data_IF_330800298004
#
_entry.id   IF_330800298004
#
_cell.length_a   1.000
_cell.length_b   1.000
_cell.length_c   1.000
_cell.angle_alpha   90.00
_cell.angle_beta   90.00
_cell.angle_gamma   90.00
#
_symmetry.space_group_name_H-M   'P 1'
#
loop_
_entity.id
_entity.type
_entity.pdbx_description
1 polymer ?
#
# COMPACT_ATOMS: atom_id res chain seq x y z
N UNK A 1 -37.51 -31.73 -72.60
CA UNK A 1 -37.13 -33.20 -72.77
C UNK A 1 -37.21 -33.71 -71.37
N UNK A 2 -38.17 -34.18 -70.50
CA UNK A 2 -38.80 -35.58 -70.67
C UNK A 2 -37.61 -36.16 -70.25
N UNK A 3 -37.80 -36.75 -68.96
CA UNK A 3 -38.53 -37.79 -68.30
C UNK A 3 -37.50 -38.50 -67.28
N UNK A 4 -38.23 -39.57 -66.21
CA UNK A 4 -39.56 -39.51 -65.46
C UNK A 4 -38.82 -40.31 -64.02
N UNK A 5 -39.97 -39.62 -62.95
CA UNK A 5 -40.69 -40.53 -62.28
C UNK A 5 -40.21 -42.15 -62.02
N UNK A 6 -40.13 -42.45 -60.92
CA UNK A 6 -40.35 -44.22 -60.31
C UNK A 6 -40.61 -43.90 -59.01
N UNK A 7 -41.71 -44.14 -58.31
CA UNK A 7 -42.48 -44.27 -56.97
C UNK A 7 -42.11 -45.55 -56.41
N UNK A 8 -41.84 -46.00 -55.51
CA UNK A 8 -42.61 -47.38 -54.82
C UNK A 8 -41.45 -47.28 -53.61
N UNK A 9 -42.47 -47.15 -52.15
CA UNK A 9 -42.84 -48.05 -51.30
C UNK A 9 -42.79 -48.81 -50.21
N UNK A 10 -42.76 -48.48 -49.08
CA UNK A 10 -43.06 -49.32 -47.94
C UNK A 10 -42.29 -50.41 -47.57
N UNK A 11 -42.02 -50.29 -46.59
CA UNK A 11 -42.20 -51.20 -45.54
C UNK A 11 -42.01 -50.71 -43.55
N UNK A 12 -42.60 -50.48 -42.91
CA UNK A 12 -42.47 -50.51 -41.63
C UNK A 12 -41.62 -51.39 -41.01
N UNK A 13 -40.68 -51.75 -39.97
CA UNK A 13 -40.16 -52.70 -39.11
C UNK A 13 -39.73 -51.76 -38.00
N UNK A 14 -40.72 -51.93 -36.97
CA UNK A 14 -40.47 -51.46 -35.34
C UNK A 14 -39.76 -52.50 -34.96
N UNK A 15 -38.40 -52.52 -34.32
CA UNK A 15 -37.80 -53.36 -33.33
C UNK A 15 -36.88 -52.24 -32.36
N UNK A 16 -37.94 -52.58 -31.37
CA UNK A 16 -37.90 -52.06 -29.96
C UNK A 16 -36.32 -52.51 -29.63
N UNK A 17 -35.23 -51.93 -29.58
CA UNK A 17 -34.25 -52.21 -28.73
C UNK A 17 -33.80 -51.35 -27.86
N UNK A 18 -34.06 -52.05 -26.31
CA UNK A 18 -33.75 -51.25 -25.55
C UNK A 18 -32.53 -51.21 -25.06
N UNK A 19 -31.66 -50.05 -25.28
CA UNK A 19 -30.07 -50.20 -25.20
C UNK A 19 -29.84 -49.50 -23.62
N UNK A 20 -29.69 -50.74 -22.67
CA UNK A 20 -29.23 -50.83 -21.45
C UNK A 20 -27.61 -49.98 -21.62
N UNK A 21 -27.63 -48.37 -21.43
CA UNK A 21 -26.04 -48.25 -21.24
C UNK A 21 -25.97 -48.25 -19.79
N UNK A 22 -25.20 -49.30 -19.39
CA UNK A 22 -24.26 -48.91 -18.46
C UNK A 22 -23.23 -48.33 -18.85
N UNK A 23 -22.83 -47.13 -18.89
CA UNK A 23 -21.36 -46.58 -18.77
C UNK A 23 -20.69 -47.01 -17.68
N UNK A 24 -19.55 -47.91 -17.89
CA UNK A 24 -18.27 -47.94 -17.48
C UNK A 24 -17.82 -47.43 -17.12
N UNK A 25 -17.87 -46.13 -16.34
CA UNK A 25 -17.07 -45.35 -16.20
C UNK A 25 -15.06 -46.49 -16.12
N UNK A 26 -14.74 -45.47 -17.57
CA UNK A 26 -13.34 -46.36 -17.59
C UNK A 26 -12.74 -45.33 -16.60
N UNK A 27 -11.32 -46.14 -15.61
CA UNK A 27 -10.54 -45.49 -15.18
C UNK A 27 -9.80 -44.87 -15.81
N UNK A 28 -9.28 -43.18 -15.35
CA UNK A 28 -8.68 -41.82 -16.01
C UNK A 28 -7.18 -43.08 -15.40
N UNK A 29 -6.54 -42.81 -16.61
CA UNK A 29 -5.15 -43.41 -16.93
C UNK A 29 -4.16 -42.44 -15.99
N UNK A 30 -3.22 -42.63 -14.77
CA UNK A 30 -2.48 -41.51 -14.49
C UNK A 30 -1.89 -40.45 -15.58
N UNK A 31 -2.14 -40.31 -16.57
CA UNK A 31 -1.00 -39.56 -17.60
C UNK A 31 -2.54 -38.30 -18.08
N UNK A 32 -3.14 -38.61 -17.88
CA UNK A 32 -4.81 -37.80 -18.26
C UNK A 32 -5.03 -36.89 -16.84
N UNK A 33 -4.00 -36.41 -16.02
CA UNK A 33 -4.67 -36.31 -14.53
C UNK A 33 -3.52 -34.86 -14.34
N UNK A 34 -2.78 -34.59 -15.98
CA UNK A 34 -1.46 -33.84 -15.46
C UNK A 34 -1.49 -32.73 -16.81
N UNK A 35 -3.17 -32.06 -17.38
CA UNK A 35 -2.77 -30.85 -17.87
C UNK A 35 -2.74 -29.85 -16.56
N UNK A 36 -1.40 -29.10 -17.26
CA UNK A 36 -0.81 -28.04 -16.47
C UNK A 36 -1.79 -27.07 -16.25
N UNK A 37 -2.35 -26.95 -14.86
CA UNK A 37 -3.14 -25.74 -14.32
C UNK A 37 -2.85 -24.67 -14.97
N UNK A 38 -3.42 -23.68 -15.68
CA UNK A 38 -2.97 -22.88 -16.37
C UNK A 38 -3.19 -21.71 -15.17
N UNK A 39 -1.59 -21.69 -15.00
CA UNK A 39 -1.17 -20.57 -13.28
C UNK A 39 -1.74 -19.09 -13.65
N UNK A 40 -2.21 -18.25 -12.89
CA UNK A 40 -2.62 -17.07 -13.42
C UNK A 40 -1.32 -16.51 -13.57
N UNK A 41 -1.09 -15.27 -14.10
CA UNK A 41 0.58 -14.20 -14.05
C UNK A 41 0.54 -13.60 -12.82
N UNK A 42 -0.53 -13.32 -11.92
CA UNK A 42 0.21 -12.96 -10.52
C UNK A 42 0.44 -13.83 -9.22
N UNK A 43 0.64 -15.47 -9.60
CA UNK A 43 1.04 -16.51 -9.14
C UNK A 43 2.27 -16.71 -9.08
N UNK A 44 3.43 -16.04 -9.99
CA UNK A 44 4.60 -16.81 -10.39
C UNK A 44 5.10 -15.73 -10.93
N UNK A 45 6.87 -15.73 -10.36
CA UNK A 45 7.62 -14.38 -11.21
C UNK A 45 8.34 -13.70 -10.06
N UNK A 46 8.75 -12.48 -10.76
CA UNK A 46 9.78 -11.63 -9.53
C UNK A 46 9.27 -10.14 -10.27
N UNK A 47 9.06 -9.50 -9.01
CA UNK A 47 8.51 -7.97 -9.39
C UNK A 47 9.51 -7.24 -8.14
N UNK A 48 10.27 -6.38 -8.90
CA UNK A 48 10.61 -5.08 -8.11
C UNK A 48 9.93 -4.16 -8.07
N UNK A 49 8.96 -3.74 -6.24
CA UNK A 49 8.29 -2.58 -5.95
C UNK A 49 9.69 -1.70 -5.63
N UNK A 50 9.01 -0.31 -5.87
CA UNK A 50 9.76 0.82 -5.24
C UNK A 50 9.14 1.72 -4.20
N UNK A 51 9.08 2.09 -3.35
CA UNK A 51 8.68 2.70 -2.02
C UNK A 51 9.19 3.54 -1.76
N UNK A 52 9.08 5.06 -1.07
CA UNK A 52 9.27 5.70 -0.07
C UNK A 52 9.51 4.90 1.16
N UNK A 53 11.16 5.26 1.50
CA UNK A 53 11.61 4.88 2.68
C UNK A 53 10.43 5.01 3.86
N UNK A 54 9.54 5.95 4.30
CA UNK A 54 8.38 5.93 5.28
C UNK A 54 7.51 5.35 5.19
N UNK A 55 7.05 4.57 4.08
CA UNK A 55 6.30 3.31 3.86
C UNK A 55 6.56 1.70 3.82
N UNK A 56 8.39 1.57 3.66
CA UNK A 56 8.67 0.19 3.56
C UNK A 56 8.35 -0.65 4.77
N UNK A 57 7.99 -0.35 5.97
CA UNK A 57 7.21 -1.57 7.16
C UNK A 57 6.17 -2.32 6.43
N UNK A 58 5.35 -0.89 5.66
CA UNK A 58 3.90 -1.39 5.53
C UNK A 58 3.97 -2.36 3.88
N UNK A 59 4.67 -1.69 2.89
CA UNK A 59 5.22 -2.69 1.85
C UNK A 59 5.62 -4.07 1.86
N UNK A 60 6.68 -4.26 2.89
CA UNK A 60 7.44 -5.43 3.52
C UNK A 60 6.54 -6.03 3.98
N UNK A 61 5.62 -6.29 5.22
CA UNK A 61 4.47 -6.72 5.76
C UNK A 61 3.15 -7.37 4.79
N UNK A 62 3.47 -6.38 4.05
CA UNK A 62 1.90 -6.52 3.04
C UNK A 62 2.75 -8.00 1.97
N UNK A 63 4.21 -7.65 1.61
CA UNK A 63 4.55 -8.29 0.24
C UNK A 63 4.94 -9.74 0.92
N UNK A 64 5.71 -9.93 2.49
CA UNK A 64 5.80 -10.97 2.84
C UNK A 64 4.69 -11.60 3.09
N UNK A 65 3.47 -11.78 3.57
CA UNK A 65 1.93 -12.43 3.18
C UNK A 65 1.41 -12.51 2.27
N UNK A 66 1.58 -11.57 1.24
CA UNK A 66 1.52 -11.95 -0.81
C UNK A 66 2.31 -13.10 -0.98
N UNK A 67 3.84 -13.24 -0.37
CA UNK A 67 4.42 -14.32 -1.25
C UNK A 67 4.24 -15.77 -0.68
N UNK A 68 3.78 -15.66 1.12
CA UNK A 68 2.88 -16.78 1.73
C UNK A 68 2.05 -17.29 0.84
N UNK A 69 0.97 -16.78 0.14
CA UNK A 69 -0.39 -16.94 -0.55
C UNK A 69 0.46 -17.50 -1.82
N UNK A 70 1.11 -17.11 -2.10
CA UNK A 70 1.86 -17.20 -3.84
C UNK A 70 3.38 -17.64 -3.68
N UNK A 71 3.92 -19.08 -3.23
CA UNK A 71 4.82 -19.19 -2.90
C UNK A 71 6.54 -19.06 -3.84
N UNK A 72 5.61 -19.27 -5.23
CA UNK A 72 6.26 -18.84 -6.36
C UNK A 72 6.61 -17.51 -6.85
N UNK A 73 5.64 -16.77 -6.18
CA UNK A 73 6.17 -15.10 -6.44
C UNK A 73 7.09 -14.83 -5.57
N UNK A 74 8.10 -13.91 -6.25
CA UNK A 74 9.39 -13.14 -5.36
C UNK A 74 9.22 -11.47 -5.87
N UNK A 75 8.27 -10.81 -4.90
CA UNK A 75 8.36 -9.40 -4.26
C UNK A 75 10.05 -8.80 -3.86
N UNK A 76 10.55 -7.73 -3.98
CA UNK A 76 11.86 -7.00 -3.76
C UNK A 76 11.91 -5.60 -3.67
N UNK A 77 11.63 -4.98 -2.65
CA UNK A 77 11.38 -4.03 -2.08
C UNK A 77 12.54 -2.93 -2.22
N UNK A 78 12.98 -2.14 -3.02
CA UNK A 78 13.76 -0.92 -3.47
C UNK A 78 13.32 0.12 -2.96
N UNK A 79 14.06 0.73 -2.05
CA UNK A 79 13.59 2.37 -0.72
C UNK A 79 14.32 3.13 -2.40
N UNK A 80 13.31 4.50 -2.61
CA UNK A 80 13.82 5.25 -3.43
C UNK A 80 13.27 6.78 -2.48
N UNK A 81 13.52 7.95 -3.19
CA UNK A 81 13.16 9.17 -2.09
C UNK A 81 12.02 9.61 -3.20
N UNK A 82 10.75 9.69 -2.44
CA UNK A 82 9.39 9.63 -3.27
C UNK A 82 9.56 10.43 -4.08
N UNK A 83 10.35 12.00 -4.57
CA UNK A 83 10.42 13.22 -6.01
C UNK A 83 11.07 11.98 -6.66
N UNK A 84 12.08 11.41 -6.57
CA UNK A 84 12.73 10.69 -7.81
C UNK A 84 12.00 9.36 -8.29
N UNK A 85 11.47 8.83 -7.25
CA UNK A 85 10.83 7.47 -7.16
C UNK A 85 9.67 7.67 -8.20
N UNK A 86 8.62 9.18 -7.88
CA UNK A 86 7.66 9.19 -8.57
C UNK A 86 7.78 9.63 -10.19
N UNK A 87 9.33 10.34 -10.27
CA UNK A 87 9.89 10.87 -11.84
C UNK A 87 10.02 9.12 -12.68
N UNK A 88 11.15 8.58 -11.47
CA UNK A 88 11.47 7.02 -12.68
C UNK A 88 10.09 6.24 -13.17
N UNK A 89 8.91 6.43 -11.82
CA UNK A 89 7.34 5.65 -12.64
C UNK A 89 6.95 5.99 -13.17
N UNK A 90 6.57 7.51 -13.68
CA UNK A 90 6.33 8.35 -14.88
C UNK A 90 7.03 8.47 -15.96
N UNK A 91 8.56 8.17 -15.94
CA UNK A 91 10.05 7.82 -17.52
C UNK A 91 9.34 6.21 -17.58
N UNK A 92 8.06 5.27 -16.93
CA UNK A 92 8.16 4.42 -17.36
C UNK A 92 9.08 3.36 -17.16
N UNK A 93 10.14 3.09 -16.05
CA UNK A 93 11.27 2.45 -15.38
C UNK A 93 10.39 1.80 -14.06
N UNK A 94 9.51 2.13 -13.51
CA UNK A 94 8.79 1.38 -11.79
C UNK A 94 7.71 0.95 -12.99
N UNK A 95 7.53 -0.32 -11.96
CA UNK A 95 6.39 -0.96 -12.35
C UNK A 95 5.10 -1.07 -11.13
N UNK A 96 5.58 -0.73 -10.03
CA UNK A 96 5.00 -0.89 -9.08
C UNK A 96 5.62 0.16 -8.32
N UNK A 97 5.12 1.15 -7.49
CA UNK A 97 5.25 2.46 -6.43
C UNK A 97 4.74 2.54 -5.72
N UNK A 98 4.78 2.60 -4.25
CA UNK A 98 4.24 2.84 -3.07
C UNK A 98 4.51 4.74 -2.66
N UNK A 99 3.94 5.55 -2.74
CA UNK A 99 4.07 7.04 -2.37
C UNK A 99 2.87 7.45 -1.43
N UNK A 100 3.49 8.81 -1.30
CA UNK A 100 2.16 9.78 -0.47
C UNK A 100 1.25 10.18 -1.49
N UNK A 101 1.68 10.53 -2.67
CA UNK A 101 0.76 11.03 -3.57
C UNK A 101 0.51 10.33 -4.95
N UNK A 102 -1.02 10.70 -5.63
CA UNK A 102 -0.83 10.41 -6.87
C UNK A 102 0.03 10.78 -8.45
N UNK A 103 0.02 10.59 -9.12
CA UNK A 103 0.31 11.24 -10.71
C UNK A 103 -0.61 12.49 -10.90
N UNK A 104 0.07 13.36 -11.22
CA UNK A 104 -0.77 15.14 -11.81
C UNK A 104 -1.17 13.99 -13.06
N UNK A 105 -1.99 15.27 -13.73
CA UNK A 105 -2.43 14.80 -15.15
C UNK A 105 -1.37 15.27 -16.30
N UNK A 106 -0.65 16.01 -15.99
CA UNK A 106 0.75 16.12 -16.88
C UNK A 106 1.74 14.76 -17.15
N UNK A 107 2.27 14.01 -15.51
CA UNK A 107 2.53 13.49 -15.22
C UNK A 107 2.19 11.64 -15.81
N UNK A 108 0.70 11.67 -15.84
CA UNK A 108 0.03 10.53 -16.16
C UNK A 108 -0.34 10.50 -17.84
N UNK A 109 -0.35 11.80 -18.51
CA UNK A 109 -0.01 11.66 -19.74
C UNK A 109 1.62 11.21 -20.72
N UNK A 110 2.08 11.59 -20.16
CA UNK A 110 3.15 11.77 -20.24
C UNK A 110 4.12 10.27 -19.97
N UNK A 111 3.24 9.52 -19.21
CA UNK A 111 3.62 7.84 -18.77
C UNK A 111 2.46 7.28 -20.40
N UNK A 112 1.90 7.75 -19.99
CA UNK A 112 0.90 6.95 -21.09
C UNK A 112 1.36 7.24 -22.34
N UNK A 113 1.83 8.23 -22.72
CA UNK A 113 3.18 8.23 -24.31
C UNK A 113 4.12 7.49 -24.49
N UNK A 114 4.51 7.10 -23.26
CA UNK A 114 6.18 6.57 -22.95
C UNK A 114 5.09 4.78 -23.42
N UNK A 115 4.27 4.51 -22.96
CA UNK A 115 4.38 3.16 -22.28
C UNK A 115 3.22 2.44 -22.69
N UNK A 116 2.24 3.51 -23.46
CA UNK A 116 0.66 3.06 -23.97
C UNK A 116 -0.05 2.32 -22.87
N UNK A 117 0.37 2.41 -21.52
CA UNK A 117 -0.30 2.06 -20.20
C UNK A 117 -1.08 2.50 -19.75
N UNK A 118 -2.40 2.36 -19.47
CA UNK A 118 -2.85 3.18 -18.48
C UNK A 118 -2.65 2.97 -17.07
N UNK A 119 -2.69 4.20 -16.27
CA UNK A 119 -2.10 4.39 -15.39
C UNK A 119 -3.48 3.95 -14.46
N UNK A 120 -2.69 3.38 -13.41
CA UNK A 120 -3.92 2.83 -12.33
C UNK A 120 -3.04 3.71 -11.00
N UNK A 121 -3.91 4.03 -9.64
CA UNK A 121 -3.84 4.76 -8.85
C UNK A 121 -4.75 3.56 -7.88
N UNK A 122 -3.86 3.27 -6.30
CA UNK A 122 -5.23 2.83 -5.38
C UNK A 122 -4.86 3.29 -3.98
N UNK A 123 -5.47 4.06 -3.52
CA UNK A 123 -5.07 4.48 -2.02
C UNK A 123 -5.56 2.61 -1.14
N UNK A 124 -4.58 2.56 -0.43
CA UNK A 124 -4.49 1.39 0.43
C UNK A 124 -5.01 1.80 1.85
N UNK A 125 -4.38 2.98 2.52
CA UNK A 125 -4.10 3.15 4.19
C UNK A 125 -3.98 5.07 4.59
N UNK A 126 -4.55 5.23 5.69
CA UNK A 126 -3.73 6.64 5.78
C UNK A 126 -2.89 6.46 6.61
N UNK A 127 -1.91 7.19 6.53
CA UNK A 127 -0.65 7.28 7.34
C UNK A 127 -0.26 8.62 8.09
N UNK A 128 0.67 9.50 8.88
CA UNK A 128 0.66 10.56 8.69
C UNK A 128 2.60 10.86 8.60
N UNK A 129 3.01 11.44 8.57
CA UNK A 129 3.66 12.26 9.15
C UNK A 129 3.77 13.00 10.05
N UNK A 130 5.04 12.63 11.23
CA UNK A 130 4.73 13.04 12.64
C UNK A 130 5.88 13.72 13.19
N UNK A 131 5.88 14.61 14.18
CA UNK A 131 7.04 15.12 14.91
C UNK A 131 7.04 14.39 16.38
N UNK A 132 8.67 14.26 15.94
CA UNK A 132 9.16 13.68 17.50
C UNK A 132 9.99 14.01 18.15
N UNK A 133 10.21 14.18 19.30
CA UNK A 133 12.01 15.07 19.91
C UNK A 133 12.07 13.91 21.13
N UNK A 134 13.21 14.18 21.65
CA UNK A 134 13.54 13.73 23.14
C UNK A 134 12.40 13.28 24.25
N UNK A 135 12.58 12.53 24.80
CA UNK A 135 11.92 12.17 26.34
C UNK A 135 12.02 13.49 27.02
N UNK A 136 13.13 13.92 27.29
CA UNK A 136 14.00 15.01 27.56
C UNK A 136 13.01 16.44 27.66
N UNK A 137 12.87 16.67 26.23
CA UNK A 137 12.58 17.68 25.91
C UNK A 137 11.07 18.29 26.68
N UNK A 138 10.48 19.59 26.88
CA UNK A 138 9.49 20.06 27.66
C UNK A 138 8.68 19.99 26.65
N UNK A 139 8.79 20.49 25.22
CA UNK A 139 7.87 20.63 24.82
C UNK A 139 7.16 19.09 24.70
N UNK A 140 5.79 19.33 24.31
CA UNK A 140 4.94 18.54 24.12
C UNK A 140 3.75 18.51 23.18
N UNK A 141 4.06 19.58 23.03
CA UNK A 141 2.83 20.08 21.58
C UNK A 141 3.44 21.48 21.08
N UNK A 142 3.38 21.46 19.37
CA UNK A 142 3.76 22.45 18.82
C UNK A 142 2.37 23.03 18.24
N UNK A 143 2.55 24.39 17.50
CA UNK A 143 1.54 24.56 16.41
C UNK A 143 2.20 24.89 14.81
N UNK A 144 1.00 24.91 14.10
CA UNK A 144 1.41 25.05 12.57
C UNK A 144 2.77 25.93 12.29
N UNK A 145 2.05 27.30 13.27
CA UNK A 145 2.65 28.78 13.11
C UNK A 145 3.92 28.18 13.67
N UNK A 146 4.61 27.33 14.75
CA UNK A 146 6.05 27.24 15.20
C UNK A 146 6.56 26.21 14.46
N UNK A 147 5.94 25.34 13.23
CA UNK A 147 6.83 24.62 12.15
C UNK A 147 6.66 26.00 10.99
N UNK A 148 5.98 26.51 10.62
CA UNK A 148 5.96 27.24 9.36
C UNK A 148 7.35 28.84 9.93
N UNK A 149 7.48 29.15 10.94
CA UNK A 149 8.06 30.36 11.32
C UNK A 149 9.66 29.32 11.71
N UNK A 150 9.76 28.74 11.94
CA UNK A 150 11.16 27.85 12.12
C UNK A 150 11.48 26.93 11.16
N UNK A 151 11.03 25.82 10.32
CA UNK A 151 11.31 24.96 9.57
C UNK A 151 12.27 25.69 8.66
N UNK A 152 12.67 26.47 8.17
CA UNK A 152 13.40 27.11 7.08
C UNK A 152 14.07 28.83 7.49
N UNK A 153 13.69 28.87 8.20
CA UNK A 153 14.41 30.20 9.28
C UNK A 153 16.17 29.89 9.21
N UNK A 154 16.74 31.00 8.69
CA UNK A 154 18.12 31.00 9.39
C UNK A 154 18.66 30.88 10.62
N UNK A 155 17.83 31.34 11.04
CA UNK A 155 18.06 31.79 12.83
C UNK A 155 16.87 30.51 13.51
N UNK A 156 16.66 29.46 13.75
CA UNK A 156 15.34 29.00 13.98
C UNK A 156 15.43 28.86 15.44
N UNK A 157 14.40 29.47 16.32
CA UNK A 157 14.22 29.09 17.74
C UNK A 157 14.16 27.48 17.98
N UNK A 158 13.55 26.80 17.30
CA UNK A 158 13.45 25.14 16.84
C UNK A 158 13.92 24.66 16.11
N UNK A 159 15.13 23.85 16.05
CA UNK A 159 15.79 23.04 15.30
C UNK A 159 14.70 22.00 14.58
N UNK A 160 14.31 21.88 13.60
CA UNK A 160 13.53 21.00 12.62
C UNK A 160 14.39 20.42 11.83
N UNK A 161 14.24 18.77 12.15
CA UNK A 161 15.20 17.90 11.35
C UNK A 161 14.53 16.69 10.57
N UNK A 162 15.00 16.88 9.16
CA UNK A 162 13.88 15.51 8.43
C UNK A 162 14.32 14.16 8.26
N UNK A 163 14.36 13.39 7.87
CA UNK A 163 15.06 11.93 7.64
C UNK A 163 15.82 12.55 6.17
N UNK A 164 14.79 12.85 4.43
CA UNK A 164 15.58 13.27 3.58
C UNK A 164 15.09 14.24 3.09
N UNK A 165 15.34 15.28 2.18
CA UNK A 165 15.00 16.60 1.48
C UNK A 165 14.01 15.91 0.53
N UNK A 166 13.12 16.21 -0.02
CA UNK A 166 12.15 15.55 -1.20
C UNK A 166 11.40 14.53 -0.70
N UNK A 167 11.65 13.41 0.38
CA UNK A 167 10.80 12.60 0.76
C UNK A 167 9.50 12.48 1.06
N UNK A 168 8.98 11.37 1.38
CA UNK A 168 7.24 11.96 1.53
C UNK A 168 6.89 12.71 2.83
N UNK A 169 7.47 12.54 3.39
CA UNK A 169 7.40 13.40 4.98
C UNK A 169 7.67 15.05 4.71
N UNK A 170 8.81 15.00 4.25
CA UNK A 170 9.04 16.54 3.34
C UNK A 170 7.96 17.43 2.55
N UNK A 171 7.55 16.30 1.72
CA UNK A 171 6.63 16.85 0.88
C UNK A 171 5.40 17.08 1.41
N UNK A 172 5.10 15.84 2.40
CA UNK A 172 3.39 16.30 3.03
C UNK A 172 3.84 17.54 4.06
N UNK A 173 4.18 17.91 4.74
CA UNK A 173 4.79 19.06 5.49
C UNK A 173 4.23 20.09 4.71
N UNK A 174 5.04 20.57 3.19
CA UNK A 174 5.04 21.77 2.37
C UNK A 174 3.34 21.65 2.19
N UNK A 175 2.93 20.55 1.49
CA UNK A 175 2.02 20.97 0.92
C UNK A 175 0.67 20.88 2.16
N UNK A 176 0.86 20.40 3.18
CA UNK A 176 -0.33 20.65 4.21
C UNK A 176 -0.18 22.49 5.05
N UNK A 177 1.24 22.84 4.98
CA UNK A 177 1.32 24.24 5.31
C UNK A 177 1.67 25.13 4.09
N UNK A 178 1.06 24.52 3.07
CA UNK A 178 1.32 24.89 1.53
C UNK A 178 2.52 26.47 1.85
N UNK A 179 3.60 25.56 2.07
CA UNK A 179 5.13 26.28 1.79
C UNK A 179 5.46 25.81 0.49
N UNK A 180 6.06 27.47 0.03
CA UNK A 180 7.10 27.61 -1.38
C UNK A 180 8.47 27.13 -1.24
N UNK A 181 8.95 26.18 -1.11
CA UNK A 181 10.12 25.99 -0.54
C UNK A 181 11.74 26.48 -2.15
N UNK A 182 11.81 27.61 -1.78
CA UNK A 182 12.61 28.29 -3.22
C UNK A 182 14.25 27.48 -3.18
N UNK A 183 14.60 27.62 -4.66
CA UNK A 183 16.06 27.11 -4.99
C UNK A 183 17.03 27.44 -3.72
N UNK A 184 17.85 26.64 -3.23
CA UNK A 184 18.71 26.46 -2.28
C UNK A 184 18.51 27.42 -0.86
N UNK A 185 17.15 26.82 -0.32
CA UNK A 185 16.63 26.45 0.73
C UNK A 185 17.30 25.37 1.21
N UNK A 186 18.03 26.12 2.43
CA UNK A 186 18.92 24.76 3.36
C UNK A 186 17.75 24.33 4.44
N UNK A 187 17.48 22.55 4.02
CA UNK A 187 16.89 21.43 4.70
C UNK A 187 18.11 21.14 5.63
N UNK A 188 17.54 21.12 6.69
CA UNK A 188 18.21 19.92 7.96
C UNK A 188 17.88 18.73 7.52
N UNK A 189 18.76 17.71 7.09
CA UNK A 189 18.06 16.37 7.08
C UNK A 189 19.05 15.48 7.64
N UNK A 190 19.10 13.96 7.70
CA UNK A 190 19.72 13.44 8.29
C UNK A 190 20.11 11.94 7.59
N UNK A 191 19.39 12.39 6.83
CA UNK A 191 19.50 10.58 5.29
C UNK A 191 18.04 9.57 5.98
N UNK A 192 18.02 9.26 6.76
CA UNK A 192 17.20 8.06 7.27
C UNK A 192 16.27 8.66 8.69
N UNK A 193 15.36 7.77 9.28
CA UNK A 193 14.57 8.04 10.24
C UNK A 193 15.39 7.95 11.34
N UNK A 194 16.35 6.30 11.34
CA UNK A 194 16.92 6.60 12.45
C UNK A 194 18.15 7.14 13.13
N UNK A 195 18.87 7.90 11.95
CA UNK A 195 19.86 9.34 12.30
C UNK A 195 18.84 10.36 12.75
N UNK A 196 17.52 10.90 12.51
CA UNK A 196 16.74 11.58 12.75
C UNK A 196 16.79 11.22 14.46
N UNK A 197 16.61 10.02 15.01
CA UNK A 197 16.26 9.47 16.05
C UNK A 197 17.47 9.58 16.84
N UNK A 198 18.18 9.31 16.68
CA UNK A 198 19.61 9.15 17.14
C UNK A 198 20.40 10.40 17.28
N UNK A 199 19.99 11.76 16.30
CA UNK A 199 20.49 13.55 16.50
C UNK A 199 19.71 13.96 17.44
N UNK A 200 18.26 13.55 18.04
CA UNK A 200 17.95 14.24 18.98
C UNK A 200 18.00 13.38 20.38
N UNK A 201 19.17 12.57 20.30
CA UNK A 201 19.88 11.44 21.72
C UNK A 201 20.81 12.75 21.95
N UNK A 202 21.54 13.81 20.65
CA UNK A 202 22.70 14.28 21.14
C UNK A 202 21.99 15.81 21.25
N UNK A 203 21.04 16.31 20.38
CA UNK A 203 19.80 17.54 20.59
C UNK A 203 18.91 17.51 20.89
N UNK A 204 18.94 17.05 21.89
CA UNK A 204 17.31 17.36 23.29
C UNK A 204 16.46 18.17 23.01
N UNK A 205 16.77 19.51 22.10
CA UNK A 205 16.07 20.45 21.99
C UNK A 205 15.06 20.50 20.78
N UNK A 206 16.27 19.40 19.76
CA UNK A 206 15.12 19.61 18.42
C UNK A 206 14.53 18.36 18.27
N UNK A 207 13.37 18.76 16.89
CA UNK A 207 11.97 18.39 16.62
C UNK A 207 12.29 17.42 15.38
N UNK A 208 12.50 15.81 15.11
CA UNK A 208 13.07 15.47 14.14
C UNK A 208 11.10 15.22 13.35
N UNK A 209 11.10 15.09 12.06
CA UNK A 209 9.65 14.84 11.81
C UNK A 209 10.58 13.50 10.62
N UNK A 210 9.21 12.66 11.05
CA UNK A 210 9.51 11.10 10.27
C UNK A 210 7.94 10.48 10.00
N UNK A 211 8.09 9.70 9.28
CA UNK A 211 6.76 8.75 9.10
C UNK A 211 6.26 7.85 9.69
N UNK A 212 4.75 7.92 10.58
CA UNK A 212 4.67 7.26 11.50
C UNK A 212 4.88 6.25 11.35
N UNK A 213 4.68 5.63 10.16
CA UNK A 213 4.84 3.96 9.86
C UNK A 213 6.21 3.13 10.15
N UNK A 214 7.02 4.16 10.35
CA UNK A 214 8.42 4.08 11.15
C UNK A 214 8.64 3.08 12.21
N UNK A 215 7.30 3.77 13.08
CA UNK A 215 7.20 3.14 14.61
C UNK A 215 6.90 2.16 14.75
N UNK A 216 5.77 1.34 13.60
CA UNK A 216 5.29 0.56 13.50
C UNK A 216 5.48 -1.13 13.88
N UNK A 217 6.43 -1.30 13.99
CA UNK A 217 7.13 -2.59 14.13
C UNK A 217 7.12 -2.74 15.69
N UNK A 218 5.95 -2.75 15.89
CA UNK A 218 5.90 -2.92 17.77
C UNK A 218 7.05 -4.41 18.42
N UNK A 219 7.00 -5.25 17.49
CA UNK A 219 7.60 -6.79 17.81
C UNK A 219 9.28 -6.16 17.83
N UNK A 220 9.77 -5.32 16.80
CA UNK A 220 10.72 -4.94 16.75
C UNK A 220 11.97 -4.50 17.69
N UNK A 221 12.61 -4.83 18.75
CA UNK A 221 13.56 -4.31 19.77
C UNK A 221 14.41 -3.07 19.62
N UNK A 222 14.50 -2.65 17.97
CA UNK A 222 14.99 -1.26 18.04
C UNK A 222 13.83 -0.27 18.06
N UNK A 223 12.89 -0.69 17.32
CA UNK A 223 12.00 0.02 17.43
C UNK A 223 11.32 0.71 19.23
N UNK A 224 11.18 -0.25 19.98
CA UNK A 224 10.79 0.02 21.13
C UNK A 224 11.92 0.72 22.18
N UNK A 225 12.69 0.20 21.47
CA UNK A 225 13.88 1.47 22.26
C UNK A 225 14.30 2.76 21.80
N UNK A 226 13.88 2.87 20.61
CA UNK A 226 13.39 4.25 20.13
C UNK A 226 12.51 4.62 20.95
N UNK A 227 11.34 4.06 21.26
CA UNK A 227 10.12 4.54 22.30
C UNK A 227 10.41 5.04 23.39
N UNK A 228 11.44 5.10 23.97
CA UNK A 228 11.85 4.81 25.08
C UNK A 228 12.55 5.84 25.32
N UNK A 229 13.09 6.57 24.05
CA UNK A 229 13.87 7.64 24.06
C UNK A 229 12.94 8.82 23.43
N UNK A 230 12.33 8.90 22.44
CA UNK A 230 11.51 9.74 21.43
C UNK A 230 9.90 10.00 22.16
N UNK A 231 9.44 10.73 22.35
CA UNK A 231 7.93 11.10 22.28
C UNK A 231 7.46 11.67 21.07
N UNK A 232 6.46 11.05 20.35
CA UNK A 232 5.50 12.06 19.20
C UNK A 232 4.41 13.15 19.85
N UNK A 233 5.01 14.28 19.55
CA UNK A 233 4.21 15.67 19.54
C UNK A 233 3.16 16.03 19.46
N UNK A 234 2.14 16.28 20.44
CA UNK A 234 0.33 16.74 19.84
C UNK A 234 0.96 17.93 18.72
N UNK A 235 -0.43 17.86 17.77
CA UNK A 235 -0.27 19.23 17.10
C UNK A 235 -1.41 20.07 17.05
N UNK A 236 -1.22 21.37 17.46
CA UNK A 236 -2.56 21.81 17.64
C UNK A 236 -3.06 22.19 16.52
N UNK A 237 -4.33 21.66 16.57
CA UNK A 237 -5.59 21.56 15.17
C UNK A 237 -6.38 23.19 14.93
N UNK A 238 -6.95 23.89 14.03
CA UNK A 238 -7.88 24.91 13.64
C UNK A 238 -8.51 25.23 14.58
N UNK A 239 -9.11 24.33 15.35
CA UNK A 239 -9.75 24.65 16.53
C UNK A 239 -9.26 25.08 18.11
N UNK A 240 -7.71 24.59 18.30
CA UNK A 240 -6.98 24.62 19.28
C UNK A 240 -7.11 23.38 20.24
N UNK A 241 -7.64 22.14 19.73
CA UNK A 241 -7.47 21.14 20.45
C UNK A 241 -5.79 20.05 20.19
N UNK A 242 -5.02 19.73 21.28
CA UNK A 242 -3.79 18.90 20.97
C UNK A 242 -4.47 17.69 20.19
N UNK A 243 -3.75 17.11 19.27
CA UNK A 243 -3.65 16.45 18.30
C UNK A 243 -2.90 15.28 17.96
N UNK A 244 -3.13 13.88 18.75
CA UNK A 244 -2.09 12.76 18.10
C UNK A 244 -2.31 12.32 16.99
N UNK A 245 -1.57 11.54 16.33
CA UNK A 245 -1.42 10.43 14.99
C UNK A 245 -2.01 9.49 15.37
N UNK A 246 -3.76 9.19 15.98
CA UNK A 246 -4.03 7.99 16.31
C UNK A 246 -5.16 7.85 15.09
N UNK A 247 -5.54 5.86 15.16
CA UNK A 247 -6.13 5.49 13.84
C UNK A 247 -7.27 6.32 13.72
N UNK A 248 -8.38 6.86 15.19
CA UNK A 248 -9.18 7.35 14.64
C UNK A 248 -8.87 8.76 14.07
N UNK A 249 -7.94 9.33 14.89
CA UNK A 249 -7.58 10.94 14.10
C UNK A 249 -6.87 10.99 12.65
N UNK A 250 -6.26 9.75 12.60
CA UNK A 250 -6.09 9.54 10.61
C UNK A 250 -7.72 9.66 10.26
N UNK A 251 -8.59 8.23 11.00
CA UNK A 251 -9.54 8.21 9.63
C UNK A 251 -10.49 9.41 9.65
N UNK A 252 -10.42 10.07 10.60
CA UNK A 252 -11.45 11.40 10.41
C UNK A 252 -10.83 12.55 9.72
N UNK A 253 -9.53 12.33 9.32
CA UNK A 253 -8.99 13.45 9.10
C UNK A 253 -8.06 15.01 10.42
N UNK A 254 -8.11 14.28 11.30
CA UNK A 254 -8.05 15.20 12.56
C UNK A 254 -6.72 15.62 12.70
N UNK A 255 -6.08 14.86 12.46
CA UNK A 255 -4.57 15.27 12.52
C UNK A 255 -3.86 15.86 11.45
N UNK A 256 -3.54 17.35 11.23
CA UNK A 256 -2.74 17.69 10.29
C UNK A 256 -2.45 17.40 9.43
N UNK A 257 -1.36 16.44 9.79
CA UNK A 257 -0.45 16.44 8.93
C UNK A 257 -0.54 14.52 8.40
N UNK A 258 -1.95 14.10 8.21
CA UNK A 258 -2.40 13.38 7.36
C UNK A 258 -2.15 13.21 6.47
N UNK A 259 -1.61 11.80 5.81
CA UNK A 259 -1.55 11.43 3.86
C UNK A 259 -2.28 9.81 4.32
N UNK A 260 -2.47 10.03 2.38
CA UNK A 260 -3.31 9.13 1.88
C UNK A 260 -1.67 8.17 1.45
N UNK A 261 -1.14 6.91 0.93
CA UNK A 261 -0.74 6.49 0.96
C UNK A 261 -1.20 5.04 -0.66
N UNK A 262 -1.03 5.51 -1.38
CA UNK A 262 -0.97 5.18 -2.81
C UNK A 262 -0.15 4.15 -3.32
N UNK A 263 -0.72 2.95 -3.98
CA UNK A 263 0.23 2.24 -4.85
C UNK A 263 -0.51 2.47 -6.36
N UNK A 264 0.89 2.93 -7.41
CA UNK A 264 0.29 3.31 -8.02
C UNK A 264 1.49 1.98 -9.39
N UNK A 265 0.32 2.09 -10.20
CA UNK A 265 0.71 0.41 -10.92
C UNK A 265 0.69 1.42 -12.92
N UNK A 266 1.70 0.61 -13.36
CA UNK A 266 2.35 0.98 -14.74
C UNK A 266 2.33 -0.81 -15.31
N UNK A 267 1.85 -1.43 -15.22
CA UNK A 267 1.51 -2.69 -15.93
C UNK A 267 0.41 -3.13 -16.72
N UNK A 268 1.14 -4.29 -17.76
CA UNK A 268 -0.17 -4.64 -18.97
C UNK A 268 -1.02 -5.92 -18.03
N UNK A 269 -2.19 -5.66 -17.84
CA UNK A 269 -2.65 -7.36 -17.77
C UNK A 269 -2.83 -7.36 -16.12
N UNK A 270 -3.11 -8.67 -15.34
CA UNK A 270 -3.17 -8.72 -14.15
C UNK A 270 -1.95 -9.36 -13.50
N UNK A 271 -0.58 -9.31 -13.63
CA UNK A 271 0.32 -9.59 -12.93
C UNK A 271 0.48 -9.38 -11.92
N UNK A 272 1.46 -9.53 -11.24
CA UNK A 272 2.36 -9.93 -9.83
C UNK A 272 1.76 -7.99 -8.99
N UNK A 273 1.75 -7.19 -10.04
CA UNK A 273 1.73 -5.91 -9.24
C UNK A 273 0.08 -5.73 -9.26
N UNK A 274 -0.65 -6.47 -10.08
CA UNK A 274 -2.22 -5.97 -9.81
C UNK A 274 -2.28 -7.10 -8.94
N UNK A 275 -2.03 -8.34 -9.10
CA UNK A 275 -2.26 -8.98 -7.88
C UNK A 275 -2.17 -8.77 -6.22
N UNK A 276 -0.64 -8.13 -6.38
CA UNK A 276 -0.77 -7.44 -4.83
C UNK A 276 -1.10 -6.23 -4.60
N UNK A 277 -1.44 -5.07 -5.40
CA UNK A 277 -2.43 -4.30 -5.57
C UNK A 277 -3.70 -4.56 -4.87
N UNK A 278 -4.82 -5.78 -5.64
CA UNK A 278 -5.79 -6.09 -5.14
C UNK A 278 -5.64 -6.85 -3.93
N UNK A 279 -4.62 -7.56 -3.42
CA UNK A 279 -4.44 -8.04 -2.35
C UNK A 279 -4.12 -7.21 -0.65
N UNK A 280 -3.40 -6.12 -1.46
CA UNK A 280 -3.48 -5.35 -0.72
C UNK A 280 -5.01 -4.34 -0.02
N UNK A 281 -5.78 -4.17 -1.05
CA UNK A 281 -7.28 -3.53 -0.60
C UNK A 281 -8.14 -4.82 -0.14
N UNK A 282 -8.08 -5.63 0.25
CA UNK A 282 -8.38 -6.98 0.68
C UNK A 282 -8.75 -6.79 2.18
N UNK A 283 -10.02 -7.89 2.54
CA UNK A 283 -10.04 -7.67 4.02
C UNK A 283 -8.64 -8.06 4.67
N UNK A 284 -8.05 -8.96 3.90
CA UNK A 284 -6.71 -9.28 4.59
C UNK A 284 -5.39 -8.71 4.33
N UNK A 285 -5.23 -7.64 3.68
CA UNK A 285 -4.19 -6.96 3.44
C UNK A 285 -4.70 -5.46 4.72
N UNK A 286 -5.71 -5.33 4.64
CA UNK A 286 -6.34 -4.44 5.42
C UNK A 286 -6.47 -4.71 6.76
N UNK A 287 -6.16 -5.57 7.42
CA UNK A 287 -5.80 -6.24 8.62
C UNK A 287 -4.32 -6.04 8.87
N UNK A 288 -3.33 -6.48 7.60
CA UNK A 288 -1.91 -5.94 8.23
C UNK A 288 -1.71 -4.54 8.00
N UNK A 289 -2.62 -3.57 7.62
CA UNK A 289 -2.73 -2.00 7.53
C UNK A 289 -3.05 -1.77 8.80
N UNK A 290 -3.78 -2.25 9.45
CA UNK A 290 -4.10 -2.19 10.92
C UNK A 290 -2.87 -2.48 12.24
N UNK A 291 -2.39 -3.84 11.64
CA UNK A 291 -1.24 -4.11 12.65
C UNK A 291 -0.44 -3.07 12.06
N UNK A 292 -0.03 -2.44 11.06
CA UNK A 292 0.97 -1.17 11.06
C UNK A 292 0.48 -0.44 11.89
N UNK A 293 0.02 -0.31 12.33
CA UNK A 293 -0.72 1.28 13.51
C UNK A 293 -0.95 2.17 12.42
N UNK A 294 -1.69 1.91 11.13
CA UNK A 294 -2.34 2.60 10.21
C UNK A 294 -3.70 2.54 9.84
N UNK A 295 -4.34 3.66 9.56
CA UNK A 295 -5.69 3.61 9.22
C UNK A 295 -5.56 2.74 8.53
N UNK A 296 -6.76 1.61 8.35
CA UNK A 296 -7.20 0.73 6.52
C UNK A 296 -7.99 1.82 5.18
N UNK A 297 -7.98 1.79 4.62
CA UNK A 297 -8.61 2.85 3.70
C UNK A 297 -10.04 2.25 3.43
N UNK A 298 -9.93 0.37 3.15
CA UNK A 298 -11.13 0.17 3.08
C UNK A 298 -11.33 -0.87 4.31
N UNK A 299 -12.80 -0.25 4.75
CA UNK A 299 -13.28 -0.92 6.19
C UNK A 299 -14.59 -1.90 5.64
N UNK A 300 -14.20 -3.00 6.41
CA UNK A 300 -14.86 -4.26 5.85
C UNK A 300 -15.83 -4.73 7.50
N UNK A 301 -16.90 -4.70 7.03
CA UNK A 301 -18.13 -4.83 8.08
C UNK A 301 -17.89 -6.56 8.26
N UNK A 302 -17.76 -6.54 10.03
CA UNK A 302 -17.76 -7.83 10.52
C UNK A 302 -19.03 -8.31 10.19
N UNK A 303 -19.56 -9.56 9.13
CA UNK A 303 -20.38 -9.97 9.53
C UNK A 303 -20.72 -11.29 10.73
N UNK A 304 -21.27 -11.41 11.98
CA UNK A 304 -21.06 -12.48 12.73
C UNK A 304 -22.22 -13.52 12.36
N UNK A 305 -22.49 -14.65 11.55
CA UNK A 305 -23.51 -15.71 11.05
C UNK A 305 -23.33 -16.28 12.83
N UNK A 306 -24.46 -15.53 13.71
CA UNK A 306 -24.86 -16.69 14.33
C UNK A 306 -25.67 -17.72 14.30
N UNK A 307 -25.03 -19.13 14.24
CA UNK A 307 -25.57 -20.16 13.95
C UNK A 307 -26.29 -20.61 15.24
N UNK A 308 -27.84 -20.49 15.26
CA UNK A 308 -28.85 -21.07 16.42
C UNK A 308 -28.80 -22.62 16.01
N UNK A 309 -27.74 -23.11 16.72
CA UNK A 309 -27.50 -24.26 17.20
C UNK A 309 -29.04 -24.77 18.32
N UNK A 310 -30.38 -24.43 17.61
CA UNK A 310 -31.33 -25.10 18.79
C UNK A 310 -32.39 -26.02 17.74
N UNK A 311 -31.31 -26.45 17.35
CA UNK A 311 -32.13 -28.54 16.85
C UNK A 311 -31.72 -29.36 17.81
N UNK A 312 -32.49 -29.98 18.62
CA UNK A 312 -32.48 -31.22 19.70
C UNK A 312 -32.24 -32.15 19.07
N UNK A 313 -31.52 -33.06 19.09
CA UNK A 313 -31.25 -34.28 18.59
C UNK A 313 -32.76 -34.94 18.76
N UNK A 314 -33.32 -35.58 17.97
CA UNK A 314 -34.35 -36.19 17.51
C UNK A 314 -33.88 -37.42 18.01
#
# INVERSE_FOLDING_TARGET
>A
MIKKISLLSLSAFLIFSTFNCKDKEKPLTKEEQKTPVKRALHEYGKLTMTVDPSFKNLAQSLADIYMVDYPDVKIEIKEEIEEKAIKDFYEGEIPLLMVSKPLTKAQQQHLFDKTRINYVSSVIALDATIFITSVDNPISLITKEDIKENLYHQNPKITFVYDHPNSANYNTVNDKLKLTVGNGTKVTAMGDAEKVIDFLQKDKTAIGIIGLNILSDKGNPKIEEYLKKIKILSILDDKGNAVQPTIPNLKYGVYPFYREIYLLKNEIGFGIGAGYSRFSGSQRGQKIVTRESLQPYFIYKREVQVNDLKQPLQ
#
